data_IF_738494881074
#
_entry.id   IF_738494881074
#
_cell.length_a   1.000
_cell.length_b   1.000
_cell.length_c   1.000
_cell.angle_alpha   90.00
_cell.angle_beta   90.00
_cell.angle_gamma   90.00
#
_symmetry.space_group_name_H-M   'P 1'
#
loop_
_entity.id
_entity.type
_entity.pdbx_description
1 polymer ?
#
# COMPACT_ATOMS: atom_id res chain seq x y z
N UNK A 1 -6.01 11.26 13.57
CA UNK A 1 -5.66 10.16 14.48
C UNK A 1 -5.21 10.43 15.76
N UNK A 2 -5.55 10.36 16.87
CA UNK A 2 -4.66 10.02 18.00
C UNK A 2 -3.13 10.21 18.06
N UNK A 3 -2.58 10.76 17.97
CA UNK A 3 -1.20 11.03 18.20
C UNK A 3 -0.15 11.56 19.47
N UNK A 4 1.07 11.57 19.17
CA UNK A 4 1.83 12.01 20.37
C UNK A 4 1.66 13.24 20.94
N UNK A 5 1.76 13.10 21.85
CA UNK A 5 1.29 14.45 22.62
C UNK A 5 0.00 15.24 22.51
N UNK A 6 -0.90 14.21 21.97
CA UNK A 6 -1.84 15.13 21.62
C UNK A 6 -2.25 16.06 20.38
N UNK A 7 -1.44 16.09 19.74
CA UNK A 7 -0.77 16.13 18.42
C UNK A 7 -2.04 15.74 17.49
N UNK A 8 -2.95 16.18 16.95
CA UNK A 8 -3.87 15.58 16.23
C UNK A 8 -3.86 15.73 14.44
N UNK A 9 -3.33 14.75 13.92
CA UNK A 9 -2.95 14.93 12.35
C UNK A 9 -4.19 14.55 11.50
N UNK A 10 -4.70 15.39 10.82
CA UNK A 10 -5.84 15.01 9.34
C UNK A 10 -5.01 13.88 8.62
N UNK A 11 -5.91 12.93 8.60
CA UNK A 11 -5.78 12.28 7.45
C UNK A 11 -7.11 11.32 6.73
N UNK A 12 -7.16 11.35 5.43
CA UNK A 12 -8.31 10.99 4.79
C UNK A 12 -8.53 9.26 4.91
N UNK A 13 -7.84 8.42 5.06
CA UNK A 13 -8.11 7.35 5.86
C UNK A 13 -6.84 6.91 6.84
N UNK A 14 -7.99 6.61 7.73
CA UNK A 14 -6.96 6.00 8.94
C UNK A 14 -7.46 4.48 9.51
N UNK A 15 -6.50 3.83 9.86
CA UNK A 15 -6.83 2.45 10.05
C UNK A 15 -6.66 2.41 11.88
N UNK A 16 -6.91 1.81 13.26
CA UNK A 16 -6.87 1.53 14.07
C UNK A 16 -6.40 0.80 14.79
N UNK A 17 -5.27 0.79 15.62
CA UNK A 17 -4.71 -0.52 15.62
C UNK A 17 -4.43 -0.92 17.17
N UNK A 18 -4.63 -2.08 17.23
CA UNK A 18 -4.53 -2.54 18.98
C UNK A 18 -3.64 -2.50 19.32
N UNK A 19 -2.81 -2.18 20.76
CA UNK A 19 -2.13 -1.78 21.16
C UNK A 19 -1.06 -1.01 20.76
N UNK A 20 -1.39 -0.57 19.53
CA UNK A 20 -0.01 0.41 19.23
C UNK A 20 -0.69 2.30 18.99
N UNK A 21 0.03 2.87 18.13
CA UNK A 21 -0.63 4.08 17.50
C UNK A 21 -1.24 3.55 16.25
N UNK A 22 -2.25 4.50 16.17
CA UNK A 22 -2.85 4.01 14.94
C UNK A 22 -2.32 4.96 13.54
N UNK A 23 -2.38 4.82 12.34
CA UNK A 23 -1.85 5.17 11.28
C UNK A 23 -3.14 5.33 10.34
N UNK A 24 -2.49 6.37 9.22
CA UNK A 24 -3.02 6.42 8.42
C UNK A 24 -2.60 7.27 6.91
N UNK A 25 -2.95 7.83 6.15
CA UNK A 25 -3.22 8.28 5.27
C UNK A 25 -3.36 9.71 4.80
N UNK A 26 -2.76 10.66 4.33
CA UNK A 26 -3.15 11.97 3.78
C UNK A 26 -2.72 12.17 2.71
N UNK A 27 -3.94 12.57 1.65
CA UNK A 27 -3.34 13.15 0.48
C UNK A 27 -1.98 14.62 0.44
N UNK A 28 -1.12 14.64 -0.62
CA UNK A 28 0.04 15.41 -0.81
C UNK A 28 -0.59 16.08 -1.79
N UNK A 29 -1.13 17.28 -2.34
CA UNK A 29 -1.36 18.05 -3.62
C UNK A 29 -0.25 17.97 -3.89
N UNK A 30 1.18 18.59 -3.49
CA UNK A 30 2.25 19.23 -4.16
C UNK A 30 3.14 18.24 -4.92
N UNK A 31 2.53 16.98 -4.55
CA UNK A 31 4.06 15.74 -5.32
C UNK A 31 2.92 14.60 -5.41
N UNK A 32 1.75 14.92 -5.90
CA UNK A 32 0.50 14.26 -6.18
C UNK A 32 0.76 12.73 -5.60
N UNK A 33 0.69 12.24 -3.78
CA UNK A 33 0.74 10.91 -3.73
C UNK A 33 0.32 11.24 -2.28
N UNK A 34 0.61 9.86 -1.56
CA UNK A 34 0.05 9.44 0.02
C UNK A 34 0.93 9.85 0.38
N UNK A 35 0.76 10.18 1.74
CA UNK A 35 1.68 10.22 2.27
C UNK A 35 1.03 8.91 3.98
N UNK A 36 2.48 8.36 4.39
CA UNK A 36 1.93 7.77 5.47
C UNK A 36 2.25 8.30 6.78
N UNK A 37 1.15 8.63 7.21
CA UNK A 37 1.20 8.92 9.03
C UNK A 37 0.94 8.27 10.14
N UNK A 38 2.06 8.41 11.17
CA UNK A 38 2.03 7.59 12.36
C UNK A 38 2.91 7.96 13.56
N UNK A 39 2.52 7.47 14.67
CA UNK A 39 4.07 7.74 15.47
C UNK A 39 4.57 6.51 15.12
N UNK A 40 6.11 6.90 15.23
CA UNK A 40 6.89 5.87 14.26
C UNK A 40 7.22 5.09 15.85
N UNK A 41 7.54 6.05 17.18
CA UNK A 41 7.80 5.73 18.69
C UNK A 41 6.80 4.97 19.23
N UNK A 42 5.57 5.06 18.76
CA UNK A 42 4.33 3.81 19.35
C UNK A 42 4.18 3.20 18.52
N UNK A 43 5.00 2.78 16.89
CA UNK A 43 5.23 1.75 15.88
C UNK A 43 5.48 0.43 16.82
N UNK A 44 4.44 -0.13 17.55
CA UNK A 44 4.36 -1.76 18.24
C UNK A 44 4.28 -2.81 16.69
N UNK A 45 3.95 -2.82 15.95
CA UNK A 45 3.54 -4.07 15.21
C UNK A 45 5.22 -4.55 14.57
N UNK A 46 4.72 -6.05 14.58
CA UNK A 46 5.94 -7.02 14.25
C UNK A 46 6.51 -6.89 12.87
N UNK A 47 5.93 -6.09 12.41
CA UNK A 47 6.73 -5.78 10.71
C UNK A 47 7.24 -4.10 11.01
N UNK A 48 8.44 -3.97 10.68
CA UNK A 48 9.79 -2.65 10.94
C UNK A 48 8.36 -1.70 9.58
N UNK A 49 8.52 -0.42 9.72
CA UNK A 49 7.39 0.60 9.24
C UNK A 49 7.80 0.49 7.84
N UNK A 50 9.34 0.84 7.33
CA UNK A 50 9.91 0.75 5.90
C UNK A 50 9.39 -0.87 5.47
N UNK A 51 9.27 -1.65 5.87
CA UNK A 51 9.01 -3.12 5.12
C UNK A 51 7.65 -3.20 5.01
N UNK A 52 6.42 -2.69 6.20
CA UNK A 52 4.84 -2.34 5.84
C UNK A 52 5.14 -1.57 4.92
N UNK A 53 5.38 -0.29 4.38
CA UNK A 53 5.30 0.79 3.34
C UNK A 53 5.95 -0.55 2.15
N UNK A 54 6.68 -0.61 1.60
CA UNK A 54 7.64 -1.44 0.96
C UNK A 54 6.17 -2.53 0.63
N UNK A 55 5.91 -3.37 1.39
CA UNK A 55 4.43 -4.27 1.08
C UNK A 55 3.88 -3.78 0.40
N UNK A 56 3.24 -2.58 1.53
CA UNK A 56 1.70 -1.80 0.63
C UNK A 56 2.02 -1.33 -0.96
N UNK A 57 2.95 -0.24 -1.26
CA UNK A 57 3.40 -0.17 -2.55
C UNK A 57 3.50 -1.25 -3.34
N UNK A 58 4.24 -2.14 -3.45
CA UNK A 58 4.32 -3.55 -3.79
C UNK A 58 2.54 -3.71 -4.14
N UNK A 59 1.80 -4.24 -3.11
CA UNK A 59 0.40 -4.35 -3.57
C UNK A 59 -0.68 -3.28 -4.13
N UNK A 60 -0.40 -2.21 -3.89
CA UNK A 60 -0.84 -1.41 -4.96
C UNK A 60 -0.62 -0.85 -6.34
N UNK A 61 0.71 -1.27 -6.54
CA UNK A 61 1.37 -1.06 -7.95
C UNK A 61 0.69 -2.58 -8.47
N UNK A 62 0.53 -3.56 -8.01
CA UNK A 62 -0.17 -4.86 -8.40
C UNK A 62 -1.41 -4.87 -8.64
N UNK A 63 -2.10 -4.03 -7.79
CA UNK A 63 -3.76 -4.27 -7.69
C UNK A 63 -3.58 -3.37 -9.35
N UNK A 64 -3.18 -2.11 -9.33
CA UNK A 64 -3.34 -1.19 -10.56
C UNK A 64 -2.93 -1.70 -11.80
N UNK A 65 -1.76 -2.67 -11.67
CA UNK A 65 -1.53 -3.52 -13.39
C UNK A 65 -2.68 -4.71 -13.41
N UNK A 66 -3.42 -5.19 -12.74
CA UNK A 66 -4.13 -6.09 -12.76
C UNK A 66 -5.14 -5.28 -12.69
N UNK A 67 -5.66 -4.23 -12.74
CA UNK A 67 -6.92 -3.41 -12.56
C UNK A 67 -6.68 -3.05 -14.53
N UNK A 68 -5.81 -2.60 -15.14
CA UNK A 68 -5.19 -2.31 -16.07
C UNK A 68 -5.28 -3.21 -16.82
N UNK A 69 -4.59 -4.49 -16.61
CA UNK A 69 -5.00 -6.03 -17.73
C UNK A 69 -6.10 -6.16 -17.91
N UNK A 70 -6.76 -6.10 -16.81
CA UNK A 70 -8.94 -6.16 -17.37
C UNK A 70 -9.06 -5.49 -17.97
N UNK A 71 -8.83 -3.87 -17.96
CA UNK A 71 -9.19 -3.09 -18.48
C UNK A 71 -9.00 -3.08 -19.84
N UNK A 72 -8.03 -3.42 -20.36
CA UNK A 72 -7.65 -3.64 -21.34
C UNK A 72 -7.64 -5.15 -22.62
N UNK A 73 -8.65 -5.77 -21.66
CA UNK A 73 -8.96 -6.84 -21.97
C UNK A 73 -8.15 -8.39 -22.31
N UNK A 74 -6.81 -8.12 -21.71
CA UNK A 74 -6.51 -9.54 -20.90
C UNK A 74 -7.11 -10.30 -19.56
N UNK A 75 -6.22 -11.41 -19.52
CA UNK A 75 -6.77 -12.53 -18.48
C UNK A 75 -5.46 -12.88 -17.95
N UNK A 76 -5.37 -12.95 -16.53
CA UNK A 76 -4.06 -13.55 -16.55
C UNK A 76 -4.01 -14.72 -16.04
N UNK A 77 -2.90 -15.35 -16.87
CA UNK A 77 -2.06 -16.79 -16.60
C UNK A 77 -1.12 -17.21 -15.59
N UNK A 78 -0.74 -16.33 -15.13
CA UNK A 78 -0.11 -16.47 -13.89
C UNK A 78 0.43 -15.65 -13.61
N UNK A 79 0.87 -15.64 -12.01
CA UNK A 79 1.65 -14.25 -11.18
C UNK A 79 2.18 -15.35 -10.41
N UNK A 80 3.38 -14.85 -10.14
CA UNK A 80 4.73 -15.41 -9.31
C UNK A 80 5.54 -14.50 -8.64
N UNK A 81 5.25 -15.10 -7.73
CA UNK A 81 6.18 -13.82 -6.24
C UNK A 81 7.74 -14.72 -6.41
N UNK A 82 8.66 -13.25 -6.52
CA UNK A 82 9.91 -14.00 -6.45
C UNK A 82 10.91 -13.67 -5.07
N UNK A 83 11.95 -14.21 -5.00
CA UNK A 83 12.88 -14.49 -3.86
C UNK A 83 13.27 -12.61 -3.48
N UNK A 84 13.26 -11.82 -4.62
CA UNK A 84 14.30 -10.65 -4.41
C UNK A 84 12.90 -9.65 -4.04
N UNK A 85 11.35 -10.25 -4.37
CA UNK A 85 10.80 -9.24 -3.88
C UNK A 85 10.16 -8.74 -4.78
N UNK A 86 10.14 -8.78 -6.32
CA UNK A 86 9.24 -8.75 -7.18
C UNK A 86 7.91 -9.86 -7.81
N UNK A 87 7.31 -9.51 -8.61
CA UNK A 87 5.84 -10.02 -8.44
C UNK A 87 6.03 -10.44 -10.54
N UNK A 88 6.39 -11.37 -10.83
CA UNK A 88 5.71 -11.69 -12.73
C UNK A 88 4.56 -11.82 -12.89
N UNK A 89 4.02 -11.21 -13.80
CA UNK A 89 2.49 -11.58 -14.25
C UNK A 89 2.26 -11.77 -16.36
N UNK A 90 1.90 -13.21 -15.69
CA UNK A 90 1.96 -13.40 -17.54
C UNK A 90 0.13 -13.37 -17.71
N UNK A 91 0.20 -12.68 -19.00
CA UNK A 91 -1.38 -12.26 -19.43
C UNK A 91 -0.91 -12.23 -20.77
N UNK A 92 -2.99 -12.96 -21.10
CA UNK A 92 -3.00 -13.28 -22.68
C UNK A 92 -4.31 -12.70 -22.87
N UNK A 93 -4.33 -12.30 -24.03
CA UNK A 93 -5.86 -12.07 -24.77
C UNK A 93 -6.07 -12.82 -25.93
N UNK A 94 -6.88 -13.32 -26.27
CA UNK A 94 -7.44 -14.32 -27.16
C UNK A 94 -8.37 -13.03 -27.96
N UNK A 95 -7.55 -13.02 -29.35
CA UNK A 95 -8.51 -12.11 -30.87
C UNK A 95 -9.30 -13.15 -31.32
N UNK A 96 -10.13 -12.59 -31.10
CA UNK A 96 -11.53 -14.45 -32.12
C UNK A 96 -11.67 -13.76 -33.67
#
# INVERSE_FOLDING_TARGET
MRGYKGQTVEAELTVAVDGGADFGFRWNESNHSYEFVTDLDLWRQPVPVERFLSRLTQRYALRSVLEATRHEGFDVTEQRDCQDGSIELVVTRWDS
#
